data_IF_749744674414
#
_entry.id   IF_749744674414
#
_cell.length_a   1.000
_cell.length_b   1.000
_cell.length_c   1.000
_cell.angle_alpha   90.00
_cell.angle_beta   90.00
_cell.angle_gamma   90.00
#
_symmetry.space_group_name_H-M   'P 1'
#
loop_
_entity.id
_entity.type
_entity.pdbx_description
1 polymer ?
#
# COMPACT_ATOMS: atom_id res chain seq x y z
N UNK A 1 -55.82 56.70 7.87
CA UNK A 1 -54.44 56.90 8.14
C UNK A 1 -53.76 55.47 7.91
N UNK A 2 -53.72 54.98 6.58
CA UNK A 2 -52.42 53.63 6.18
C UNK A 2 -51.36 53.73 6.64
N UNK A 3 -50.20 53.67 6.91
CA UNK A 3 -49.00 53.98 6.74
C UNK A 3 -48.49 53.06 5.27
N UNK A 4 -48.04 53.06 4.66
CA UNK A 4 -47.42 52.63 3.34
C UNK A 4 -45.85 52.12 4.09
N UNK A 5 -45.66 50.52 3.59
CA UNK A 5 -44.19 50.33 4.63
C UNK A 5 -43.10 50.22 3.08
N UNK A 6 -42.27 50.92 2.55
CA UNK A 6 -41.66 50.60 1.44
C UNK A 6 -40.64 49.47 1.62
N UNK A 7 -41.16 48.66 0.60
CA UNK A 7 -40.19 47.54 0.21
C UNK A 7 -38.88 48.11 -0.44
N UNK A 8 -37.96 47.50 0.94
CA UNK A 8 -36.57 47.97 -0.16
C UNK A 8 -36.49 46.92 -1.13
N UNK A 9 -36.01 47.60 -2.90
CA UNK A 9 -35.93 46.85 -3.69
C UNK A 9 -34.55 46.37 -3.77
N UNK A 10 -34.43 44.91 -3.49
CA UNK A 10 -32.36 44.43 -3.59
C UNK A 10 -32.57 44.33 -5.12
N UNK A 11 -31.65 45.15 -5.46
CA UNK A 11 -31.07 45.59 -6.77
C UNK A 11 -30.52 43.80 -6.69
N UNK A 12 -30.50 42.63 -7.53
CA UNK A 12 -29.82 41.90 -7.81
C UNK A 12 -28.90 42.03 -9.47
N UNK A 13 -27.78 42.85 -9.14
CA UNK A 13 -27.11 42.79 -10.13
C UNK A 13 -26.69 41.46 -10.88
N UNK A 14 -27.35 40.94 -11.73
CA UNK A 14 -27.47 39.49 -12.58
C UNK A 14 -25.47 39.21 -13.16
N UNK A 15 -25.14 37.71 -12.87
CA UNK A 15 -24.36 37.77 -13.61
C UNK A 15 -24.48 37.95 -14.87
N UNK A 16 -22.96 38.62 -15.77
CA UNK A 16 -23.35 38.68 -17.23
C UNK A 16 -22.96 37.11 -18.26
N UNK A 17 -23.61 37.23 -18.97
CA UNK A 17 -23.51 36.11 -19.79
C UNK A 17 -22.07 35.62 -20.44
N UNK A 18 -21.60 36.63 -20.90
CA UNK A 18 -19.50 36.84 -21.38
C UNK A 18 -19.21 35.92 -20.38
N UNK A 19 -19.25 36.88 -18.67
CA UNK A 19 -18.47 36.23 -17.67
C UNK A 19 -18.38 34.65 -17.27
N UNK A 20 -20.06 34.09 -17.30
CA UNK A 20 -19.87 32.02 -17.46
C UNK A 20 -19.49 32.29 -18.38
N UNK A 21 -19.11 32.44 -19.39
CA UNK A 21 -18.52 32.02 -20.99
C UNK A 21 -17.06 31.95 -20.48
N UNK A 22 -16.44 33.02 -20.11
CA UNK A 22 -15.04 33.18 -19.67
C UNK A 22 -14.85 32.10 -18.55
N UNK A 23 -15.39 31.61 -18.05
CA UNK A 23 -15.25 31.33 -16.87
C UNK A 23 -15.16 29.32 -17.39
N UNK A 24 -16.23 28.86 -17.96
CA UNK A 24 -16.22 27.74 -18.45
C UNK A 24 -15.12 27.53 -19.35
N UNK A 25 -14.56 28.31 -20.18
CA UNK A 25 -13.86 28.16 -21.26
C UNK A 25 -12.54 28.00 -20.92
N UNK A 26 -12.20 28.89 -19.44
CA UNK A 26 -10.99 28.58 -18.98
C UNK A 26 -11.16 27.10 -18.24
N UNK A 27 -11.69 26.88 -17.21
CA UNK A 27 -12.25 25.70 -16.74
C UNK A 27 -11.72 24.98 -17.63
N UNK A 28 -12.43 24.93 -19.10
CA UNK A 28 -12.29 23.96 -20.28
C UNK A 28 -10.41 23.55 -20.18
N UNK A 29 -9.87 24.69 -20.57
CA UNK A 29 -8.55 24.49 -21.08
C UNK A 29 -7.86 23.87 -19.66
N UNK A 30 -7.95 24.45 -18.29
CA UNK A 30 -7.58 23.61 -17.54
C UNK A 30 -7.50 22.39 -17.09
N UNK A 31 -8.49 21.58 -17.56
CA UNK A 31 -9.30 20.39 -17.69
C UNK A 31 -8.32 19.76 -18.66
N UNK A 32 -8.06 19.75 -19.93
CA UNK A 32 -7.99 19.66 -21.24
C UNK A 32 -6.10 19.35 -21.01
N UNK A 33 -5.10 20.42 -20.21
CA UNK A 33 -3.81 20.22 -19.91
C UNK A 33 -3.63 19.67 -18.70
N UNK A 34 -4.37 19.53 -17.46
CA UNK A 34 -3.96 19.12 -16.24
C UNK A 34 -4.30 17.56 -16.48
N UNK A 35 -5.78 17.44 -16.91
CA UNK A 35 -6.34 15.83 -16.89
C UNK A 35 -5.46 14.54 -17.22
N UNK A 36 -4.27 14.69 -17.82
CA UNK A 36 -3.11 13.77 -18.60
C UNK A 36 -1.89 13.47 -17.60
N UNK A 37 -1.89 14.66 -17.16
CA UNK A 37 -0.88 14.92 -16.18
C UNK A 37 -1.02 14.07 -14.90
N UNK A 38 -1.74 14.36 -14.39
CA UNK A 38 -2.51 13.87 -13.00
C UNK A 38 -2.97 12.26 -12.77
N UNK A 39 -2.99 11.94 -14.24
CA UNK A 39 -3.18 10.06 -14.20
C UNK A 39 -1.75 9.28 -13.99
N UNK A 40 -0.58 10.13 -15.11
CA UNK A 40 0.58 9.88 -14.90
C UNK A 40 1.24 10.24 -13.60
N UNK A 41 1.30 10.78 -12.77
CA UNK A 41 1.26 11.75 -11.27
C UNK A 41 1.02 10.41 -10.65
N UNK A 42 0.07 10.47 -10.47
CA UNK A 42 -0.95 8.92 -9.67
C UNK A 42 -0.26 7.68 -9.75
N UNK A 43 -0.17 7.31 -10.89
CA UNK A 43 0.67 6.09 -11.38
C UNK A 43 2.42 6.07 -10.85
N UNK A 44 2.85 7.21 -10.99
CA UNK A 44 4.21 6.99 -10.40
C UNK A 44 4.27 6.84 -8.77
N UNK A 45 3.58 7.70 -8.40
CA UNK A 45 3.16 7.64 -6.85
C UNK A 45 3.01 6.57 -6.12
N UNK A 46 2.07 5.63 -6.65
CA UNK A 46 1.79 4.57 -6.35
C UNK A 46 2.45 3.47 -6.72
N UNK A 47 3.37 3.61 -7.73
CA UNK A 47 4.92 2.44 -7.73
C UNK A 47 5.93 3.34 -7.05
N UNK A 48 5.85 4.54 -6.83
CA UNK A 48 6.98 4.74 -5.39
C UNK A 48 6.62 4.27 -3.82
N UNK A 49 5.73 4.06 -3.99
CA UNK A 49 5.31 3.74 -2.61
C UNK A 49 5.11 2.69 -2.39
N UNK A 50 5.16 1.56 -3.59
CA UNK A 50 5.09 0.20 -3.41
C UNK A 50 6.75 -0.08 -3.35
N UNK A 51 7.18 0.78 -4.14
CA UNK A 51 8.94 0.51 -3.88
C UNK A 51 9.78 0.48 -2.34
N UNK A 52 9.10 2.10 -2.13
CA UNK A 52 9.33 2.47 -0.42
C UNK A 52 8.96 1.27 0.27
N UNK A 53 8.10 0.79 0.53
CA UNK A 53 7.57 -0.42 1.42
C UNK A 53 8.15 -1.35 0.85
N UNK A 54 8.54 -1.64 -0.21
CA UNK A 54 9.82 -2.97 -0.70
C UNK A 54 11.43 -2.77 -0.10
N UNK A 55 11.47 -1.65 0.34
CA UNK A 55 13.13 -0.86 1.35
C UNK A 55 12.77 -1.71 2.13
N UNK A 56 11.40 -1.18 3.26
CA UNK A 56 11.22 -1.04 4.45
C UNK A 56 11.33 -2.76 4.29
N UNK A 57 10.59 -3.32 3.65
CA UNK A 57 10.54 -4.83 4.07
C UNK A 57 11.93 -5.66 4.07
N UNK A 58 12.99 -5.26 2.47
CA UNK A 58 13.93 -5.44 2.59
C UNK A 58 14.96 -5.19 4.30
N UNK A 59 14.78 -4.04 4.79
CA UNK A 59 15.60 -3.56 5.75
C UNK A 59 14.84 -3.72 6.75
N UNK A 60 13.39 -4.85 7.37
CA UNK A 60 12.86 -5.62 8.37
C UNK A 60 13.12 -6.76 8.52
N UNK A 61 13.48 -7.31 7.22
CA UNK A 61 13.85 -9.01 6.66
C UNK A 61 14.98 -9.20 7.03
N UNK A 62 16.13 -8.27 6.92
CA UNK A 62 17.92 -8.20 7.50
C UNK A 62 17.75 -8.29 9.26
N UNK A 63 16.99 -7.12 9.80
CA UNK A 63 16.72 -7.24 11.03
C UNK A 63 16.36 -8.69 11.78
N UNK A 64 15.29 -8.93 11.47
CA UNK A 64 14.88 -10.54 11.98
C UNK A 64 15.88 -11.19 11.40
N UNK A 65 16.47 -11.32 10.05
CA UNK A 65 17.97 -12.44 10.05
C UNK A 65 18.95 -11.83 10.81
N UNK A 66 19.33 -10.72 11.24
CA UNK A 66 20.72 -10.35 12.50
C UNK A 66 20.35 -10.88 13.89
N UNK A 67 18.48 -10.88 14.45
CA UNK A 67 18.22 -11.54 15.52
C UNK A 67 18.69 -13.43 15.66
N UNK A 68 17.67 -13.89 14.03
CA UNK A 68 17.82 -15.67 14.68
C UNK A 68 19.37 -15.85 13.84
N UNK A 69 19.85 -15.11 13.68
CA UNK A 69 21.69 -15.33 13.03
C UNK A 69 22.35 -15.57 14.44
N UNK A 70 22.02 -14.67 15.38
CA UNK A 70 22.29 -14.51 17.24
C UNK A 70 22.37 -15.64 18.00
N UNK A 71 20.54 -15.89 17.89
CA UNK A 71 19.89 -16.96 18.46
C UNK A 71 20.64 -18.33 17.47
N UNK A 72 21.31 -18.48 16.73
CA UNK A 72 21.90 -19.82 15.86
C UNK A 72 20.74 -20.31 15.19
N UNK A 73 19.65 -19.61 14.60
CA UNK A 73 18.20 -20.38 14.09
C UNK A 73 18.84 -20.45 12.37
N UNK A 74 19.99 -20.05 11.53
CA UNK A 74 19.65 -19.93 9.72
C UNK A 74 19.56 -20.81 9.34
N UNK A 75 19.84 -22.23 10.15
CA UNK A 75 19.79 -23.48 9.42
C UNK A 75 18.44 -24.14 9.79
N UNK A 76 17.63 -23.47 10.55
CA UNK A 76 16.52 -24.47 10.98
C UNK A 76 15.21 -24.03 9.60
N UNK A 77 14.69 -24.67 9.43
CA UNK A 77 13.93 -24.57 7.61
C UNK A 77 12.77 -23.75 8.73
N UNK A 78 12.16 -24.08 9.58
CA UNK A 78 11.05 -23.27 10.18
C UNK A 78 11.48 -23.04 11.60
N UNK A 79 11.03 -22.04 12.14
CA UNK A 79 11.04 -21.77 13.62
C UNK A 79 10.29 -20.42 14.42
N UNK A 80 10.06 -20.37 15.40
CA UNK A 80 9.31 -18.70 15.61
C UNK A 80 10.55 -17.91 16.85
N UNK A 81 10.39 -16.86 16.46
CA UNK A 81 11.45 -16.40 17.24
C UNK A 81 10.73 -14.98 18.21
N UNK A 82 11.74 -14.68 19.21
CA UNK A 82 11.05 -13.42 19.92
C UNK A 82 11.80 -12.75 20.04
N UNK A 83 11.17 -11.58 18.84
CA UNK A 83 12.03 -10.11 18.86
C UNK A 83 12.86 -9.40 19.70
N UNK A 84 11.69 -8.93 20.70
CA UNK A 84 12.07 -7.52 22.09
C UNK A 84 12.63 -8.62 22.76
N UNK A 85 12.81 -9.86 23.23
CA UNK A 85 12.82 -10.80 24.48
C UNK A 85 11.77 -10.72 25.39
N UNK A 86 10.85 -10.58 25.60
CA UNK A 86 9.64 -10.62 26.46
C UNK A 86 9.07 -11.96 27.01
N UNK A 87 9.41 -12.96 25.99
CA UNK A 87 9.83 -14.79 26.04
C UNK A 87 8.23 -14.71 25.15
N UNK A 88 7.85 -14.22 24.07
CA UNK A 88 6.43 -14.50 23.69
C UNK A 88 6.97 -14.45 22.29
N UNK A 89 6.48 -15.44 21.50
CA UNK A 89 6.98 -15.42 19.82
C UNK A 89 6.36 -14.32 19.17
N UNK A 90 7.07 -13.79 18.22
CA UNK A 90 6.91 -12.78 17.44
C UNK A 90 6.43 -13.18 15.74
N UNK A 91 7.30 -13.89 15.00
CA UNK A 91 7.44 -13.97 14.45
C UNK A 91 8.46 -15.92 13.72
N UNK A 92 7.78 -15.96 12.85
CA UNK A 92 7.94 -17.51 12.45
C UNK A 92 9.26 -16.93 11.08
N UNK A 93 10.12 -17.57 11.38
CA UNK A 93 11.44 -17.71 10.45
C UNK A 93 11.24 -18.38 10.00
N UNK A 94 11.99 -18.84 8.23
CA UNK A 94 12.02 -19.94 7.64
C UNK A 94 13.39 -19.53 7.17
N UNK A 95 14.60 -20.24 7.64
CA UNK A 95 15.90 -20.19 7.61
C UNK A 95 16.97 -18.77 8.03
N UNK A 96 16.13 -18.34 9.19
CA UNK A 96 16.17 -16.79 9.81
C UNK A 96 15.90 -15.92 8.95
N UNK A 97 15.02 -15.53 8.18
CA UNK A 97 14.20 -14.42 7.35
C UNK A 97 12.83 -14.82 7.65
N UNK A 98 12.21 -13.80 7.67
CA UNK A 98 10.70 -14.00 8.11
C UNK A 98 9.93 -14.84 6.69
N UNK A 99 9.44 -16.05 7.11
CA UNK A 99 8.45 -17.02 6.71
C UNK A 99 7.48 -16.12 5.78
N UNK A 100 6.44 -16.68 4.99
CA UNK A 100 5.42 -16.72 4.12
C UNK A 100 3.98 -16.59 5.24
N UNK A 101 4.31 -16.80 5.92
CA UNK A 101 3.41 -17.45 6.97
C UNK A 101 2.29 -16.54 6.88
N UNK A 102 0.93 -17.17 7.02
CA UNK A 102 0.08 -16.38 6.73
C UNK A 102 -0.41 -15.45 8.21
N UNK A 103 -0.12 -16.44 9.16
CA UNK A 103 -0.64 -16.23 10.72
C UNK A 103 0.33 -15.33 11.35
N UNK A 104 1.58 -15.45 10.95
CA UNK A 104 3.25 -15.52 12.22
C UNK A 104 4.50 -14.90 10.87
N UNK A 105 3.84 -14.82 9.60
CA UNK A 105 5.06 -14.83 9.12
C UNK A 105 5.38 -13.31 8.53
N UNK A 106 5.98 -12.93 7.51
CA UNK A 106 6.36 -11.47 6.77
C UNK A 106 5.68 -10.38 7.34
N UNK A 107 3.86 -10.63 7.71
CA UNK A 107 3.02 -9.91 7.91
C UNK A 107 3.27 -9.05 9.61
N UNK A 108 3.69 -9.66 10.03
CA UNK A 108 4.34 -9.63 11.89
C UNK A 108 5.18 -8.52 11.90
N UNK A 109 5.91 -8.39 10.83
CA UNK A 109 7.02 -7.18 11.14
C UNK A 109 6.71 -5.60 10.13
N UNK A 110 5.22 -5.88 9.80
CA UNK A 110 4.90 -5.06 9.16
C UNK A 110 4.12 -4.06 10.10
N UNK A 111 4.40 -2.83 10.20
CA UNK A 111 3.68 -2.09 11.31
C UNK A 111 2.03 -1.82 11.79
N UNK A 112 1.82 -1.22 12.94
CA UNK A 112 0.56 -1.54 13.33
C UNK A 112 -0.61 -1.13 12.29
N UNK A 113 -0.60 -0.21 11.21
CA UNK A 113 -1.44 0.08 10.35
C UNK A 113 -1.65 -0.78 9.16
N UNK A 114 -0.14 -1.73 8.95
CA UNK A 114 -0.95 -2.28 7.82
C UNK A 114 -1.74 -2.85 7.27
N UNK A 115 -2.59 -3.70 7.96
CA UNK A 115 -4.05 -4.53 7.58
C UNK A 115 -4.83 -3.20 7.22
N UNK A 116 -4.47 -1.87 7.65
CA UNK A 116 -5.62 -0.75 7.44
C UNK A 116 -4.80 0.07 5.66
N UNK A 117 -3.86 0.18 5.00
CA UNK A 117 -3.27 0.53 4.47
C UNK A 117 -3.84 -0.25 2.90
N UNK A 118 -3.00 -1.71 3.19
CA UNK A 118 -2.45 -2.32 2.56
C UNK A 118 -3.98 -3.86 1.90
N UNK A 119 -3.56 -3.96 1.05
CA UNK A 119 -4.09 -5.34 0.39
C UNK A 119 -3.02 -7.04 0.47
N UNK A 120 -2.95 -7.65 1.24
CA UNK A 120 -1.95 -8.56 1.38
C UNK A 120 -2.40 -9.78 1.15
N UNK A 121 -1.59 -10.82 0.81
CA UNK A 121 -2.02 -12.55 0.87
C UNK A 121 -0.73 -13.10 0.37
N UNK A 122 -1.25 -14.18 0.56
CA UNK A 122 0.23 -15.49 0.77
C UNK A 122 -0.86 -16.66 -0.16
N UNK A 123 0.67 -17.63 -0.37
CA UNK A 123 0.42 -18.31 -1.67
C UNK A 123 -0.42 -20.06 -0.33
N UNK A 124 -1.06 -21.05 -0.87
CA UNK A 124 -0.53 -22.52 -0.34
C UNK A 124 0.66 -22.66 0.10
N UNK A 125 1.01 -22.86 1.55
CA UNK A 125 2.42 -23.10 2.05
C UNK A 125 3.52 -22.21 1.89
N UNK A 126 3.10 -21.00 2.22
CA UNK A 126 3.94 -19.76 2.55
C UNK A 126 4.66 -19.71 1.64
N UNK A 127 4.99 -19.83 0.78
CA UNK A 127 5.82 -20.17 -0.85
C UNK A 127 6.09 -18.51 -1.42
N UNK A 128 5.29 -17.47 -1.17
CA UNK A 128 5.40 -16.37 -1.69
C UNK A 128 4.50 -15.44 -0.93
N UNK A 129 4.38 -14.16 -0.47
CA UNK A 129 3.63 -13.21 0.10
C UNK A 129 3.57 -11.87 -1.26
N UNK A 130 2.16 -11.46 -1.45
CA UNK A 130 1.85 -10.32 -2.26
C UNK A 130 1.07 -9.39 -1.35
N UNK A 131 1.50 -7.92 -2.07
CA UNK A 131 1.08 -7.08 -1.31
C UNK A 131 1.08 -5.50 -2.70
N UNK A 132 -0.19 -4.71 -1.92
CA UNK A 132 -0.67 -3.96 -2.55
C UNK A 132 -1.17 -2.86 -2.07
N UNK A 133 -1.17 -1.53 -2.36
CA UNK A 133 -1.87 -0.86 -2.00
C UNK A 133 -3.67 -0.68 -1.43
N UNK A 134 -4.12 -0.69 -0.42
CA UNK A 134 -5.75 -0.94 -0.33
C UNK A 134 -6.35 0.11 -1.19
N UNK A 135 -5.87 1.36 -1.92
CA UNK A 135 -6.37 1.52 -2.97
C UNK A 135 -6.95 0.89 -4.63
N UNK A 136 -5.44 0.13 -4.27
CA UNK A 136 -5.64 -0.11 -5.98
C UNK A 136 -6.09 -2.22 -5.59
N UNK A 137 -6.18 -2.35 -4.65
CA UNK A 137 -6.87 -3.48 -4.19
C UNK A 137 -8.23 -3.74 -3.87
N UNK A 138 -8.55 -2.57 -3.56
CA UNK A 138 -10.50 -1.79 -3.78
C UNK A 138 -10.54 -2.09 -2.25
N UNK A 139 -9.92 -3.00 -1.39
CA UNK A 139 -10.49 -3.18 0.28
C UNK A 139 -9.12 -3.47 0.81
N UNK A 140 -8.67 -3.11 2.17
CA UNK A 140 -7.91 -3.46 3.02
C UNK A 140 -7.64 -4.77 3.69
N UNK A 141 -6.87 -5.30 3.63
CA UNK A 141 -6.32 -6.41 4.73
C UNK A 141 -5.42 -7.68 3.99
N UNK A 142 -5.82 -9.16 4.68
CA UNK A 142 -5.55 -10.03 4.05
C UNK A 142 -6.33 -10.43 3.50
N UNK A 143 -5.89 -11.43 2.38
CA UNK A 143 -7.23 -12.51 1.48
C UNK A 143 -6.75 -13.46 0.84
N UNK A 144 -7.56 -14.30 0.83
CA UNK A 144 -7.37 -15.85 0.94
C UNK A 144 -6.58 -16.38 -0.39
N UNK A 145 -7.18 -15.55 -1.70
CA UNK A 145 -6.64 -16.15 -2.54
C UNK A 145 -5.65 -15.06 -4.14
N UNK A 146 -5.10 -14.35 -3.60
CA UNK A 146 -4.42 -13.06 -4.07
C UNK A 146 -4.64 -12.22 -5.16
N UNK A 147 -5.83 -12.71 -5.64
CA UNK A 147 -6.79 -12.10 -6.52
C UNK A 147 -6.97 -10.40 -6.31
N UNK A 148 -7.36 -10.23 -5.22
CA UNK A 148 -7.17 -8.49 -5.65
C UNK A 148 -6.16 -8.21 -5.56
N UNK A 149 -5.31 -8.50 -5.22
CA UNK A 149 -3.60 -8.12 -5.34
C UNK A 149 -2.85 -8.22 -6.65
N UNK A 150 -3.66 -9.26 -7.15
CA UNK A 150 -2.93 -9.51 -8.73
C UNK A 150 -4.28 -8.66 -9.93
N UNK A 151 -5.22 -8.43 -9.27
CA UNK A 151 -6.12 -7.98 -10.53
C UNK A 151 -5.60 -6.14 -10.14
N UNK A 152 -4.97 -5.47 -9.21
CA UNK A 152 -4.51 -4.04 -9.65
C UNK A 152 -3.50 -4.21 -10.41
N UNK A 153 -2.69 -5.68 -11.16
CA UNK A 153 -1.82 -5.30 -11.60
C UNK A 153 -0.27 -4.06 -10.93
N UNK A 154 -0.17 -3.82 -9.99
CA UNK A 154 0.50 -3.18 -9.14
C UNK A 154 0.72 -3.49 -7.88
N UNK A 155 1.41 -4.78 -7.57
CA UNK A 155 2.12 -5.01 -6.67
C UNK A 155 3.47 -5.53 -6.37
N UNK A 156 3.52 -5.70 -5.11
CA UNK A 156 4.78 -6.33 -4.65
C UNK A 156 5.44 -7.96 -4.37
N UNK A 157 6.03 -8.50 -4.86
CA UNK A 157 5.82 -10.44 -4.27
C UNK A 157 7.36 -10.17 -3.44
N UNK A 158 7.11 -11.01 -2.19
CA UNK A 158 8.08 -11.37 -1.53
C UNK A 158 8.37 -13.00 -1.11
N UNK A 159 9.18 -13.46 -2.15
CA UNK A 159 9.67 -15.10 -1.45
C UNK A 159 10.71 -15.28 -0.68
N UNK A 160 10.11 -15.78 0.31
CA UNK A 160 10.86 -16.15 1.42
C UNK A 160 12.27 -17.47 1.27
N UNK A 161 13.05 -17.01 2.44
CA UNK A 161 14.07 -18.22 1.76
C UNK A 161 13.71 -19.69 1.96
N UNK A 162 14.40 -20.60 0.73
CA UNK A 162 13.88 -21.86 0.83
C UNK A 162 15.01 -23.06 1.25
N UNK A 163 15.99 -22.37 1.86
CA UNK A 163 17.40 -23.36 2.24
C UNK A 163 18.37 -22.53 3.04
N UNK A 164 19.11 -22.95 3.99
CA UNK A 164 19.96 -21.98 5.02
C UNK A 164 20.75 -20.77 4.21
N UNK A 165 21.62 -21.30 2.85
CA UNK A 165 22.32 -20.68 2.21
C UNK A 165 21.32 -19.69 1.28
N UNK A 166 20.20 -19.47 1.16
CA UNK A 166 19.05 -18.94 0.04
C UNK A 166 18.60 -17.42 0.86
N UNK A 167 18.99 -16.32 0.35
CA UNK A 167 18.09 -15.02 0.59
C UNK A 167 16.86 -14.97 -0.14
N UNK A 168 15.85 -14.72 0.72
CA UNK A 168 14.70 -14.15 -0.02
C UNK A 168 14.48 -12.70 -0.95
N UNK A 169 13.87 -13.11 -1.78
CA UNK A 169 13.65 -12.40 -3.01
C UNK A 169 12.49 -11.27 -2.87
N UNK A 170 12.97 -9.83 -3.37
CA UNK A 170 11.57 -9.27 -4.02
C UNK A 170 11.33 -9.00 -5.13
N UNK A 171 10.49 -8.80 -5.47
CA UNK A 171 9.94 -8.46 -6.72
C UNK A 171 8.90 -8.09 -7.19
N UNK A 172 8.50 -6.74 -8.47
CA UNK A 172 7.60 -6.09 -8.56
C UNK A 172 6.63 -6.11 -9.87
N UNK A 173 5.88 -5.55 -9.51
CA UNK A 173 4.95 -5.75 -10.84
C UNK A 173 4.34 -4.29 -11.24
N UNK A 174 4.31 -3.57 -11.89
CA UNK A 174 4.34 -2.16 -12.25
C UNK A 174 3.38 -2.02 -13.21
N UNK A 175 2.47 -3.01 -13.61
CA UNK A 175 1.93 -2.09 -15.52
C UNK A 175 0.92 -1.09 -15.37
N UNK A 176 0.09 -1.29 -14.23
CA UNK A 176 -0.96 -0.09 -13.91
C UNK A 176 -1.39 0.17 -12.90
N UNK A 177 0.16 0.17 -12.22
CA UNK A 177 0.25 1.14 -10.75
C UNK A 177 -0.30 2.68 -11.67
#
# INVERSE_FOLDING_TARGET
MYKLNPKMASTQIGFTIVELIVVITIIGILAATVGPRYFNLRSESNEATLKAMGGAILSSVNLVYAKSAILGLQSIAKTNIDLDGDGINDVEVAYGYPSGSRSNGISKIMGGDFAREWTWSTSFGDTAFWLTTASLGGRSGQYINNTAVMASACYLLYYPATSPASRPRISYVTTKC
#
